data_IF_907442990205
#
_entry.id   IF_907442990205
#
_cell.length_a   1.000
_cell.length_b   1.000
_cell.length_c   1.000
_cell.angle_alpha   90.00
_cell.angle_beta   90.00
_cell.angle_gamma   90.00
#
_symmetry.space_group_name_H-M   'P 1'
#
loop_
_entity.id
_entity.type
_entity.pdbx_description
1 polymer ?
#
# COMPACT_ATOMS: atom_id res chain seq x y z
N UNK A 1 -14.01 84.85 -42.29
CA UNK A 1 -13.30 85.17 -43.50
C UNK A 1 -12.54 84.67 -44.42
N UNK A 2 -12.52 84.75 -45.49
CA UNK A 2 -11.29 84.44 -46.70
C UNK A 2 -11.12 82.62 -46.86
N UNK A 3 -11.61 81.91 -47.08
CA UNK A 3 -11.24 81.28 -49.01
C UNK A 3 -9.83 82.11 -49.34
N UNK A 4 -9.12 80.58 -49.68
CA UNK A 4 -8.56 80.39 -50.52
C UNK A 4 -7.86 79.05 -50.80
N UNK A 5 -8.56 77.89 -51.75
CA UNK A 5 -7.10 77.36 -52.21
C UNK A 5 -6.86 77.77 -53.76
N UNK A 6 -5.29 77.82 -54.29
CA UNK A 6 -5.54 77.22 -55.95
C UNK A 6 -4.18 76.01 -55.61
N UNK A 7 -4.56 75.02 -56.12
CA UNK A 7 -3.73 74.26 -57.31
C UNK A 7 -2.16 73.72 -57.75
N UNK A 8 -1.42 73.13 -57.94
CA UNK A 8 -1.00 73.00 -58.64
C UNK A 8 -0.07 71.33 -58.70
N UNK A 9 -1.14 70.49 -59.50
CA UNK A 9 -0.60 69.37 -59.97
C UNK A 9 0.92 69.37 -60.68
N UNK A 10 1.74 68.21 -60.84
CA UNK A 10 2.45 67.23 -62.56
C UNK A 10 3.40 66.75 -62.06
N UNK A 11 3.60 65.70 -61.89
CA UNK A 11 4.67 64.41 -62.46
C UNK A 11 5.86 64.26 -61.96
N UNK A 12 6.41 62.83 -61.42
CA UNK A 12 7.08 61.94 -62.40
C UNK A 12 7.32 60.90 -61.32
N UNK A 13 6.54 59.46 -61.51
CA UNK A 13 7.02 58.11 -62.75
C UNK A 13 7.96 58.01 -62.41
N UNK A 14 8.39 56.57 -61.69
CA UNK A 14 8.88 55.34 -61.61
C UNK A 14 9.13 54.77 -60.53
N UNK A 15 8.18 53.55 -60.18
CA UNK A 15 8.57 52.90 -59.66
C UNK A 15 7.88 51.85 -58.85
N UNK A 16 6.70 51.92 -59.65
CA UNK A 16 5.34 51.05 -59.39
C UNK A 16 4.84 49.88 -60.06
N UNK A 17 5.89 49.42 -60.85
CA UNK A 17 5.73 48.59 -61.62
C UNK A 17 6.76 46.98 -62.04
N UNK A 18 7.45 46.41 -60.57
CA UNK A 18 7.61 45.16 -60.32
C UNK A 18 7.56 44.57 -58.60
N UNK A 19 6.16 43.94 -59.21
CA UNK A 19 5.85 42.47 -57.96
C UNK A 19 4.91 42.15 -58.44
N UNK A 20 3.83 42.32 -59.39
CA UNK A 20 2.47 41.07 -59.51
C UNK A 20 3.03 40.42 -60.50
N UNK A 21 3.06 38.97 -59.98
CA UNK A 21 3.47 38.13 -61.00
C UNK A 21 4.45 36.90 -59.98
N UNK A 22 4.08 36.34 -59.10
CA UNK A 22 4.95 34.62 -58.39
C UNK A 22 3.40 34.42 -57.45
N UNK A 23 2.75 34.00 -57.50
CA UNK A 23 1.82 33.57 -56.13
C UNK A 23 0.57 32.68 -56.75
N UNK A 24 0.33 32.45 -57.69
CA UNK A 24 -0.04 30.92 -58.32
C UNK A 24 -0.15 29.41 -57.40
N UNK A 25 -0.99 29.43 -56.26
CA UNK A 25 -0.56 28.22 -55.97
C UNK A 25 -1.29 27.36 -57.02
N UNK A 26 -0.16 26.31 -57.46
CA UNK A 26 -0.23 25.11 -58.21
C UNK A 26 -0.84 24.00 -57.24
N UNK A 27 -1.97 23.69 -57.03
CA UNK A 27 -2.28 22.61 -56.59
C UNK A 27 -2.04 21.52 -57.59
N UNK A 28 -1.14 20.31 -56.93
CA UNK A 28 -0.74 19.26 -57.63
C UNK A 28 -2.17 18.65 -57.59
N UNK A 29 -2.77 17.72 -58.89
CA UNK A 29 -3.91 17.32 -58.77
C UNK A 29 -3.39 15.79 -58.53
N UNK A 30 -2.67 15.47 -57.70
CA UNK A 30 -2.37 14.03 -57.10
C UNK A 30 -3.42 13.55 -56.13
N UNK A 31 -4.35 13.74 -56.36
CA UNK A 31 -5.79 13.36 -55.60
C UNK A 31 -5.87 11.59 -56.19
N UNK A 32 -4.99 10.92 -56.61
CA UNK A 32 -5.58 9.80 -57.58
C UNK A 32 -4.74 8.53 -56.37
N UNK A 33 -3.86 8.69 -55.40
CA UNK A 33 -3.66 7.57 -54.42
C UNK A 33 -4.30 6.93 -53.96
N UNK A 34 -4.63 5.56 -53.71
CA UNK A 34 -6.02 4.90 -53.64
C UNK A 34 -5.71 4.68 -51.95
N UNK A 35 -7.05 5.30 -51.30
CA UNK A 35 -6.57 5.47 -49.90
C UNK A 35 -5.79 4.10 -49.64
N UNK A 36 -4.85 4.33 -48.66
CA UNK A 36 -4.21 3.42 -48.15
C UNK A 36 -5.00 3.40 -46.46
N UNK A 37 -5.36 1.86 -46.89
CA UNK A 37 -6.05 1.61 -45.59
C UNK A 37 -5.43 1.96 -44.91
N UNK A 38 -6.48 2.46 -43.16
CA UNK A 38 -6.34 3.21 -42.15
C UNK A 38 -5.33 1.63 -41.59
N UNK A 39 -3.84 2.17 -40.89
CA UNK A 39 -3.27 1.62 -39.93
C UNK A 39 -4.54 1.13 -38.83
N UNK A 40 -4.60 -0.42 -38.50
CA UNK A 40 -5.03 -0.82 -38.02
C UNK A 40 -4.30 -0.74 -36.54
N UNK A 41 -4.32 0.35 -35.66
CA UNK A 41 -3.78 -0.19 -34.14
C UNK A 41 -4.51 -1.10 -33.70
N UNK A 42 -3.86 -2.06 -34.07
CA UNK A 42 -3.86 -3.34 -32.60
C UNK A 42 -3.94 -2.63 -31.89
N UNK A 43 -4.41 -3.15 -30.55
CA UNK A 43 -4.02 -2.88 -29.01
C UNK A 43 -2.12 -3.05 -29.44
N UNK A 44 -0.97 -2.22 -28.62
CA UNK A 44 -0.18 -1.98 -28.41
C UNK A 44 0.10 -3.75 -27.55
N UNK A 45 0.89 -4.43 -27.93
CA UNK A 45 1.57 -6.17 -27.54
C UNK A 45 1.63 -5.93 -25.86
N UNK A 46 0.78 -6.69 -25.01
CA UNK A 46 0.95 -6.15 -23.85
C UNK A 46 1.80 -6.78 -23.35
N UNK A 47 3.38 -6.40 -22.66
CA UNK A 47 4.39 -6.49 -22.42
C UNK A 47 4.20 -6.74 -21.18
N UNK A 48 4.27 -8.10 -20.62
CA UNK A 48 3.91 -8.46 -19.64
C UNK A 48 5.10 -8.28 -18.93
N UNK A 49 4.90 -7.34 -17.55
CA UNK A 49 6.18 -6.89 -17.03
C UNK A 49 6.68 -8.18 -16.49
N UNK A 50 8.70 -7.86 -16.93
CA UNK A 50 9.42 -9.24 -16.26
C UNK A 50 9.22 -9.78 -14.81
N UNK A 51 9.76 -10.99 -14.57
CA UNK A 51 9.69 -11.68 -13.59
C UNK A 51 10.24 -10.86 -12.15
N UNK A 52 9.80 -11.00 -11.10
CA UNK A 52 10.39 -10.42 -10.15
C UNK A 52 11.71 -10.72 -9.54
N UNK A 53 12.91 -9.93 -9.63
CA UNK A 53 14.13 -10.89 -9.81
C UNK A 53 14.22 -11.87 -8.11
N UNK A 54 15.18 -12.79 -7.94
CA UNK A 54 15.45 -13.31 -7.12
C UNK A 54 16.25 -12.77 -5.87
N UNK A 55 16.18 -13.72 -4.99
CA UNK A 55 17.14 -12.53 -4.05
C UNK A 55 18.58 -12.49 -4.55
N UNK A 56 19.74 -11.98 -3.84
CA UNK A 56 20.82 -12.04 -4.28
C UNK A 56 22.29 -13.82 -3.67
N UNK A 57 22.09 -14.43 -4.54
CA UNK A 57 23.05 -15.44 -4.47
C UNK A 57 23.94 -15.70 -3.36
N UNK A 58 24.77 -14.25 -3.47
CA UNK A 58 26.07 -14.52 -2.06
C UNK A 58 25.35 -12.94 -0.85
N UNK A 59 24.01 -13.06 -0.26
CA UNK A 59 24.45 -12.37 0.95
C UNK A 59 25.55 -11.92 1.43
N UNK A 60 24.88 -10.15 1.89
CA UNK A 60 25.65 -9.47 2.44
C UNK A 60 26.27 -10.19 4.06
N UNK A 61 27.36 -10.08 4.22
CA UNK A 61 27.34 -10.78 5.27
C UNK A 61 27.24 -10.27 6.66
N UNK A 62 26.15 -10.39 7.37
CA UNK A 62 25.91 -9.48 8.94
C UNK A 62 26.02 -10.11 10.29
N UNK A 63 26.13 -10.00 11.31
CA UNK A 63 26.04 -10.17 12.56
C UNK A 63 24.90 -10.91 12.98
N UNK A 64 23.44 -11.13 12.23
CA UNK A 64 23.30 -11.93 12.70
C UNK A 64 22.87 -13.20 11.00
N UNK A 65 23.07 -13.90 11.44
CA UNK A 65 24.02 -14.74 10.58
C UNK A 65 22.05 -15.77 9.75
N UNK A 66 21.45 -14.63 9.35
CA UNK A 66 19.83 -15.16 9.04
C UNK A 66 19.97 -15.39 7.61
N UNK A 67 19.29 -16.66 6.65
CA UNK A 67 19.73 -16.97 5.84
C UNK A 67 18.63 -16.79 5.20
N UNK A 68 18.47 -16.29 3.72
CA UNK A 68 17.39 -16.12 2.83
C UNK A 68 16.50 -15.08 3.22
N UNK A 69 17.07 -13.95 3.81
CA UNK A 69 16.01 -12.92 4.37
C UNK A 69 16.68 -11.93 4.36
N UNK A 70 15.72 -10.49 4.17
CA UNK A 70 16.25 -9.47 4.34
C UNK A 70 16.99 -9.29 5.79
N UNK A 71 16.60 -9.38 6.81
CA UNK A 71 17.38 -9.35 8.01
C UNK A 71 16.53 -10.46 9.24
N UNK A 72 17.39 -10.95 10.01
CA UNK A 72 16.50 -11.67 11.28
C UNK A 72 17.12 -11.32 12.44
N UNK A 73 16.87 -11.60 13.74
CA UNK A 73 17.17 -10.99 14.76
C UNK A 73 16.68 -9.80 15.16
N UNK A 74 15.45 -9.55 14.75
CA UNK A 74 14.27 -8.81 15.21
C UNK A 74 13.50 -9.29 16.42
N UNK A 75 12.85 -7.84 17.58
CA UNK A 75 11.92 -8.37 17.88
C UNK A 75 10.41 -8.79 17.37
N UNK A 76 9.45 -8.92 17.28
CA UNK A 76 8.70 -9.42 17.12
C UNK A 76 7.95 -8.26 16.55
N UNK A 77 7.83 -8.50 14.66
CA UNK A 77 7.41 -7.35 14.50
C UNK A 77 6.39 -6.81 13.97
N UNK A 78 5.34 -5.81 13.22
CA UNK A 78 4.24 -5.23 13.24
C UNK A 78 4.11 -4.84 11.87
N UNK A 79 4.48 -3.14 11.35
CA UNK A 79 4.38 -2.95 10.49
C UNK A 79 5.19 -2.97 9.79
N UNK A 80 5.59 -3.40 8.56
CA UNK A 80 6.86 -3.03 7.50
C UNK A 80 6.42 -2.07 5.97
N UNK A 81 7.03 -1.63 5.83
CA UNK A 81 7.05 -0.35 4.59
C UNK A 81 8.49 -0.65 3.72
N UNK A 82 7.95 -1.16 2.38
CA UNK A 82 9.82 -1.62 1.20
C UNK A 82 9.62 -0.44 1.36
N UNK A 83 11.11 -0.14 0.76
CA UNK A 83 11.55 1.24 0.32
C UNK A 83 11.33 1.07 -1.50
N UNK A 84 11.66 1.87 -1.82
CA UNK A 84 11.77 2.56 -3.38
C UNK A 84 13.10 1.63 -4.18
N UNK A 85 13.94 1.31 -3.61
CA UNK A 85 14.93 0.46 -4.12
C UNK A 85 14.78 -1.00 -3.99
N UNK A 86 13.79 -1.95 -3.18
CA UNK A 86 13.34 -2.82 -3.33
C UNK A 86 14.39 -3.62 -2.32
N UNK A 87 15.36 -2.84 -1.74
CA UNK A 87 16.15 -3.72 -1.16
C UNK A 87 16.80 -3.13 0.27
N UNK A 88 15.91 -2.28 0.67
CA UNK A 88 16.01 -1.80 1.98
C UNK A 88 14.23 -1.69 2.75
N UNK A 89 14.12 -1.79 4.05
CA UNK A 89 12.68 -1.98 4.42
C UNK A 89 12.41 -0.50 5.79
N UNK A 90 11.68 0.12 6.33
CA UNK A 90 11.63 -0.17 7.64
C UNK A 90 10.60 -1.07 8.42
N UNK A 91 10.57 -1.50 9.31
CA UNK A 91 10.23 -2.51 10.12
C UNK A 91 10.05 -2.09 11.44
N UNK A 92 8.87 -2.15 12.14
CA UNK A 92 8.50 -2.07 13.36
C UNK A 92 8.79 -3.18 14.19
N UNK A 93 9.02 -3.10 15.95
CA UNK A 93 9.50 -4.07 16.41
C UNK A 93 8.25 -3.81 17.33
N UNK A 94 7.12 -4.59 17.51
CA UNK A 94 5.88 -4.19 18.08
C UNK A 94 6.15 -4.23 19.81
N UNK A 95 6.47 -4.94 20.86
CA UNK A 95 7.06 -4.60 22.01
C UNK A 95 7.93 -3.41 22.45
N UNK A 96 8.70 -3.39 21.49
CA UNK A 96 9.75 -2.01 21.84
C UNK A 96 9.37 -1.27 21.56
N UNK A 97 8.68 -0.92 20.46
CA UNK A 97 8.42 0.69 19.70
C UNK A 97 9.71 1.01 18.76
N UNK A 98 10.33 -0.11 18.52
CA UNK A 98 11.96 0.67 17.94
C UNK A 98 10.97 0.34 16.21
N UNK A 99 11.61 1.22 15.07
CA UNK A 99 11.32 1.40 14.18
C UNK A 99 12.90 1.39 13.60
N UNK A 100 12.97 0.06 12.68
CA UNK A 100 14.46 -0.25 12.23
C UNK A 100 14.47 -0.18 10.72
N UNK A 101 15.37 0.62 9.94
CA UNK A 101 15.87 0.64 9.07
C UNK A 101 16.86 -0.83 8.60
N UNK A 102 16.11 -1.66 7.70
CA UNK A 102 16.79 -2.90 7.18
C UNK A 102 17.17 -3.16 5.78
N UNK A 103 18.14 -4.04 5.52
CA UNK A 103 18.63 -3.70 3.93
C UNK A 103 19.19 -5.22 3.62
N UNK A 104 19.16 -5.72 2.24
CA UNK A 104 19.53 -6.70 1.95
C UNK A 104 21.30 -6.98 1.43
N UNK A 105 21.57 -5.65 1.90
CA UNK A 105 23.38 -5.25 1.73
C UNK A 105 23.87 -4.18 2.74
N UNK A 106 23.23 -3.73 3.94
CA UNK A 106 23.92 -3.32 4.69
C UNK A 106 23.30 -4.04 6.56
N UNK A 107 24.06 -3.52 6.83
CA UNK A 107 23.71 -4.02 9.02
C UNK A 107 22.27 -3.30 9.41
N UNK A 108 21.07 -4.02 10.28
CA UNK A 108 20.15 -2.92 10.62
C UNK A 108 20.77 -1.56 11.26
N UNK A 109 19.80 -1.19 11.36
CA UNK A 109 20.15 0.54 12.30
C UNK A 109 18.92 0.58 12.76
N UNK A 110 18.89 1.31 14.35
CA UNK A 110 17.48 1.56 14.87
C UNK A 110 17.30 3.16 14.40
N UNK A 111 16.46 3.74 13.41
CA UNK A 111 15.97 4.89 13.09
C UNK A 111 15.18 5.31 14.17
N UNK A 112 14.62 5.18 15.33
CA UNK A 112 13.81 5.29 16.09
C UNK A 112 13.03 4.36 17.05
N UNK A 113 12.66 5.26 18.57
CA UNK A 113 11.92 4.04 19.18
C UNK A 113 10.86 5.24 19.60
N UNK A 114 9.81 4.88 19.23
CA UNK A 114 8.07 5.39 19.70
C UNK A 114 8.14 4.60 21.24
N UNK A 115 7.86 5.76 22.68
CA UNK A 115 7.03 5.06 24.13
C UNK A 115 5.82 4.02 23.23
N UNK A 116 6.00 2.99 23.72
CA UNK A 116 4.57 1.81 23.82
C UNK A 116 4.12 1.35 24.47
N UNK A 117 3.19 0.88 25.08
CA UNK A 117 2.61 0.00 26.18
C UNK A 117 2.44 -1.18 25.44
N UNK A 118 3.61 -2.29 25.59
CA UNK A 118 3.22 -3.24 24.96
C UNK A 118 2.02 -4.73 25.84
N UNK A 119 1.76 -4.41 26.98
CA UNK A 119 0.67 -5.28 27.77
C UNK A 119 0.03 -5.79 26.52
N UNK A 120 -0.44 -7.24 26.79
CA UNK A 120 -1.15 -7.96 26.09
C UNK A 120 -0.79 -7.85 24.52
N UNK A 121 -1.63 -8.00 23.24
CA UNK A 121 -1.12 -7.48 22.36
C UNK A 121 -1.09 -5.88 21.74
N UNK A 122 -0.60 -5.10 22.60
CA UNK A 122 -0.47 -3.92 22.46
C UNK A 122 1.04 -3.74 22.06
N UNK A 123 1.34 -1.99 21.94
CA UNK A 123 2.77 -1.77 21.13
C UNK A 123 2.63 -1.25 20.21
N UNK A 124 3.41 -0.91 19.57
CA UNK A 124 3.70 -0.66 18.04
C UNK A 124 2.94 -1.17 16.78
N UNK A 125 1.78 -0.57 16.54
CA UNK A 125 0.69 -1.53 15.83
C UNK A 125 1.21 -1.89 13.97
N UNK A 126 1.36 -0.38 13.62
CA UNK A 126 1.56 -0.20 12.30
C UNK A 126 2.42 0.96 11.76
N UNK A 127 3.06 1.77 10.89
CA UNK A 127 3.85 2.31 10.70
C UNK A 127 3.52 2.96 9.21
N UNK A 128 3.29 3.96 8.51
CA UNK A 128 2.98 4.03 7.66
C UNK A 128 3.77 5.73 6.98
N UNK A 129 4.44 5.64 6.06
CA UNK A 129 4.70 7.18 5.21
C UNK A 129 4.01 7.81 5.03
N UNK A 130 3.96 8.66 5.15
CA UNK A 130 2.79 10.21 4.18
C UNK A 130 3.22 10.05 2.77
N UNK A 131 1.89 10.21 1.79
CA UNK A 131 2.50 10.34 0.10
C UNK A 131 3.64 11.02 -0.14
N UNK A 132 3.64 12.07 0.50
CA UNK A 132 4.68 13.36 -0.13
C UNK A 132 5.78 13.17 1.07
N UNK A 133 6.78 11.96 2.06
CA UNK A 133 7.32 11.70 3.14
C UNK A 133 8.66 12.27 2.12
N UNK A 134 9.03 12.05 0.84
CA UNK A 134 10.14 12.56 0.15
C UNK A 134 10.61 14.28 0.11
N UNK A 135 8.99 14.95 1.05
CA UNK A 135 8.80 16.51 0.87
C UNK A 135 8.82 16.73 2.61
N UNK A 136 7.65 16.04 3.18
CA UNK A 136 7.98 16.50 4.80
C UNK A 136 8.29 15.65 5.44
N UNK A 137 8.56 14.61 5.18
CA UNK A 137 9.68 13.61 6.03
C UNK A 137 8.66 13.12 6.91
N UNK A 138 7.38 12.86 7.27
CA UNK A 138 6.56 12.68 8.20
C UNK A 138 5.85 11.35 8.11
N UNK A 139 5.85 10.24 9.02
CA UNK A 139 5.72 9.10 9.81
C UNK A 139 4.38 8.70 10.43
N UNK A 140 3.42 8.39 10.11
CA UNK A 140 2.43 8.23 11.28
C UNK A 140 2.53 6.41 11.63
N UNK A 141 2.34 6.79 12.77
CA UNK A 141 2.23 5.26 13.67
C UNK A 141 0.94 4.65 14.71
N UNK A 142 0.67 3.74 14.77
CA UNK A 142 -0.91 3.05 15.32
C UNK A 142 0.23 2.60 16.91
N UNK A 143 -0.62 3.05 18.12
CA UNK A 143 0.79 2.82 18.98
C UNK A 143 -0.65 2.70 20.04
N UNK A 144 -0.16 1.87 20.93
CA UNK A 144 -0.80 1.41 22.78
C UNK A 144 -0.32 2.21 23.55
N UNK A 145 -0.86 2.89 24.00
CA UNK A 145 -0.61 3.54 25.85
C UNK A 145 -0.86 3.13 26.94
N UNK A 146 -0.49 3.51 27.96
CA UNK A 146 -1.50 2.76 29.31
C UNK A 146 -2.78 3.26 29.01
N UNK A 147 -3.37 3.92 28.75
CA UNK A 147 -4.92 4.96 28.69
C UNK A 147 -5.30 4.41 27.45
N UNK A 148 -4.76 4.30 25.93
CA UNK A 148 -5.80 3.90 24.98
C UNK A 148 -4.65 3.64 23.86
N UNK A 149 -5.38 3.09 22.49
CA UNK A 149 -4.84 3.29 21.22
C UNK A 149 -5.02 4.62 20.67
N UNK A 150 -3.59 5.04 19.84
CA UNK A 150 -3.86 6.34 18.93
C UNK A 150 -2.79 6.05 17.61
N UNK A 151 -3.24 7.05 16.87
CA UNK A 151 -2.24 7.26 15.99
C UNK A 151 -1.59 8.68 16.60
N UNK A 152 0.06 8.63 16.06
CA UNK A 152 1.06 9.65 16.14
C UNK A 152 1.45 9.86 14.93
N UNK A 153 1.90 11.07 14.74
CA UNK A 153 2.55 11.68 13.85
C UNK A 153 4.08 12.10 14.09
N UNK A 154 5.21 11.48 13.49
CA UNK A 154 6.49 11.20 13.54
C UNK A 154 7.09 12.13 12.61
N UNK A 155 8.00 13.44 12.87
CA UNK A 155 9.21 13.87 12.11
C UNK A 155 10.39 13.79 12.92
N UNK A 156 11.45 13.70 12.25
CA UNK A 156 12.59 13.31 12.34
C UNK A 156 13.22 14.50 13.55
N UNK A 157 13.39 13.79 14.34
CA UNK A 157 14.15 14.99 15.51
C UNK A 157 13.19 15.64 16.66
N UNK A 158 12.00 15.57 15.83
CA UNK A 158 10.94 15.82 17.41
C UNK A 158 9.81 15.06 18.38
N UNK A 159 9.36 15.20 19.02
CA UNK A 159 8.43 14.29 19.91
C UNK A 159 7.54 13.58 18.70
N UNK A 160 6.95 12.54 19.29
CA UNK A 160 5.54 12.01 18.51
C UNK A 160 4.55 12.81 18.92
N UNK A 161 3.30 13.31 17.77
CA UNK A 161 2.47 14.29 18.12
C UNK A 161 1.19 13.97 17.89
N UNK A 162 0.19 13.37 18.73
CA UNK A 162 -0.90 12.69 18.58
C UNK A 162 -2.00 13.61 17.24
N UNK A 163 -2.78 12.46 16.86
CA UNK A 163 -3.54 12.73 15.43
C UNK A 163 -5.05 12.16 15.55
N UNK A 164 -4.84 11.24 16.45
CA UNK A 164 -6.30 10.39 16.55
C UNK A 164 -5.77 9.73 18.23
N UNK A 165 -6.82 10.40 19.12
CA UNK A 165 -6.52 9.48 20.70
C UNK A 165 -7.98 8.72 21.24
N UNK A 166 -7.98 8.05 22.14
CA UNK A 166 -9.03 7.50 22.88
C UNK A 166 -9.51 6.55 22.33
N UNK A 167 -9.06 5.88 21.34
CA UNK A 167 -9.38 4.02 20.99
C UNK A 167 -9.42 3.57 22.24
N UNK A 168 -10.43 2.78 22.39
CA UNK A 168 -10.24 1.85 23.11
C UNK A 168 -9.05 0.82 23.03
N UNK A 169 -8.11 0.43 24.19
CA UNK A 169 -7.48 -0.54 24.79
C UNK A 169 -7.89 -1.60 25.33
N UNK A 170 -7.61 -2.72 25.00
CA UNK A 170 -7.74 -3.90 25.53
C UNK A 170 -6.96 -4.84 26.36
N UNK A 171 -7.17 -5.87 26.80
CA UNK A 171 -6.38 -7.11 26.77
C UNK A 171 -6.29 -7.86 25.66
N UNK A 172 -6.72 -7.65 25.08
CA UNK A 172 -6.82 -8.35 23.37
C UNK A 172 -7.27 -7.71 22.48
N UNK A 173 -7.30 -8.01 21.23
CA UNK A 173 -7.55 -6.83 19.99
C UNK A 173 -7.57 -5.61 19.57
N UNK A 174 -6.12 -5.08 20.41
CA UNK A 174 -5.38 -4.06 20.31
C UNK A 174 -4.75 -3.66 18.94
N UNK A 175 -4.14 -4.89 18.09
CA UNK A 175 -3.96 -4.86 16.83
C UNK A 175 -4.87 -4.16 15.89
N UNK A 176 -4.13 -3.26 14.83
CA UNK A 176 -4.52 -2.67 13.44
C UNK A 176 -3.45 -2.11 12.67
N UNK A 177 -4.02 -1.55 11.48
CA UNK A 177 -3.05 -1.24 10.29
C UNK A 177 -3.36 -0.10 9.60
N UNK A 178 -2.18 0.71 9.55
CA UNK A 178 -2.69 2.16 8.87
C UNK A 178 -2.12 2.06 7.43
N UNK A 179 -3.35 2.88 6.60
CA UNK A 179 -2.95 2.57 5.09
C UNK A 179 -3.29 4.05 4.69
N UNK A 180 -2.31 4.73 3.76
CA UNK A 180 -2.54 6.01 2.62
C UNK A 180 -3.56 5.73 1.48
N UNK A 181 -5.34 6.24 1.57
CA UNK A 181 -5.91 6.01 0.32
C UNK A 181 -6.23 6.83 -0.52
N UNK A 182 -5.48 7.62 -0.30
CA UNK A 182 -5.43 9.62 -1.06
C UNK A 182 -3.93 9.95 -0.75
N UNK A 183 -3.80 10.67 -1.17
CA UNK A 183 -2.64 11.82 -0.73
C UNK A 183 -2.74 12.24 0.46
N UNK A 184 -4.25 12.25 0.76
CA UNK A 184 -4.81 13.55 1.61
C UNK A 184 -5.51 12.54 2.97
N UNK A 185 -6.09 11.14 2.70
CA UNK A 185 -7.15 10.34 3.00
C UNK A 185 -5.87 9.39 4.00
N UNK A 186 -5.83 9.42 5.41
CA UNK A 186 -5.00 8.21 5.71
C UNK A 186 -6.68 7.60 6.77
N UNK A 187 -6.62 6.16 6.18
CA UNK A 187 -7.30 4.84 7.37
C UNK A 187 -6.00 4.20 7.95
N UNK A 188 -7.35 3.76 9.19
CA UNK A 188 -7.21 3.26 10.69
C UNK A 188 -8.23 1.93 10.73
N UNK A 189 -7.34 0.66 10.49
CA UNK A 189 -8.09 -0.06 11.14
C UNK A 189 -7.52 -0.33 12.84
N UNK A 190 -8.81 -0.59 13.25
CA UNK A 190 -8.87 -1.01 14.86
C UNK A 190 -9.96 -2.19 15.32
N UNK A 191 -9.27 -3.12 15.99
CA UNK A 191 -9.65 -4.34 16.55
C UNK A 191 -10.79 -3.26 17.19
N UNK A 192 -11.49 -4.19 18.17
CA UNK A 192 -12.95 -4.12 18.95
C UNK A 192 -12.08 -4.30 20.06
N UNK A 193 -10.91 -4.25 20.41
CA UNK A 193 -10.36 -4.19 22.51
C UNK A 193 -11.03 -5.52 22.85
N UNK A 194 -11.57 -6.42 22.49
CA UNK A 194 -11.88 -7.71 23.11
C UNK A 194 -13.65 -7.67 23.43
N UNK A 195 -14.08 -6.48 22.97
CA UNK A 195 -15.51 -6.01 23.16
C UNK A 195 -16.10 -5.94 21.95
N UNK A 196 -16.88 -6.85 21.34
CA UNK A 196 -17.47 -6.84 20.10
C UNK A 196 -18.94 -5.77 20.23
N UNK A 197 -19.13 -5.48 21.43
CA UNK A 197 -20.40 -4.58 21.08
C UNK A 197 -20.00 -3.45 20.87
N UNK A 198 -18.82 -2.96 21.19
CA UNK A 198 -18.14 -1.51 20.87
C UNK A 198 -17.46 -1.34 18.99
N UNK A 199 -17.63 -2.46 18.43
CA UNK A 199 -17.58 -2.46 17.29
C UNK A 199 -18.74 -2.54 16.20
N UNK A 200 -19.82 -2.73 17.27
CA UNK A 200 -21.32 -1.61 16.45
C UNK A 200 -21.85 -0.38 16.97
N UNK A 201 -21.20 0.13 18.63
CA UNK A 201 -21.61 1.15 18.76
C UNK A 201 -20.92 2.69 18.15
N UNK A 202 -21.70 3.25 17.50
CA UNK A 202 -21.42 4.57 16.61
C UNK A 202 -20.45 5.49 17.10
N UNK A 203 -20.66 5.48 18.66
CA UNK A 203 -19.92 6.44 19.26
C UNK A 203 -18.58 5.46 20.02
N UNK A 204 -18.25 4.38 19.56
CA UNK A 204 -16.83 3.95 19.68
C UNK A 204 -16.11 3.95 18.55
N UNK A 205 -14.73 4.27 18.44
CA UNK A 205 -13.68 3.80 17.85
C UNK A 205 -12.79 2.64 17.65
N UNK A 206 -13.28 1.99 18.76
CA UNK A 206 -13.30 0.57 18.51
C UNK A 206 -13.89 -0.26 17.36
N UNK A 207 -13.27 -1.79 16.39
CA UNK A 207 -14.08 -2.43 15.64
C UNK A 207 -14.53 -1.63 14.41
N UNK A 208 -13.83 -0.24 14.15
CA UNK A 208 -13.70 0.21 13.07
C UNK A 208 -12.92 0.23 12.02
N UNK A 209 -13.35 0.76 10.88
CA UNK A 209 -12.13 1.29 9.40
C UNK A 209 -12.39 2.69 9.61
N UNK A 210 -11.70 3.55 10.00
CA UNK A 210 -11.64 5.28 10.20
C UNK A 210 -11.17 5.57 9.56
N UNK A 211 -11.47 7.05 8.96
CA UNK A 211 -11.41 7.84 7.75
C UNK A 211 -10.77 9.80 8.21
N UNK A 212 -9.44 9.63 8.43
CA UNK A 212 -8.50 11.22 8.81
C UNK A 212 -8.56 11.71 7.42
N UNK A 213 -9.14 12.50 7.10
CA UNK A 213 -8.76 13.67 6.09
C UNK A 213 -7.83 14.57 6.81
N UNK A 214 -6.73 14.53 5.65
CA UNK A 214 -5.88 15.62 6.01
C UNK A 214 -4.68 15.60 7.53
N UNK A 215 -4.37 14.42 7.83
CA UNK A 215 -4.44 14.17 9.07
C UNK A 215 -3.04 15.46 9.49
N UNK A 216 -3.79 16.06 10.79
CA UNK A 216 -3.03 17.09 10.83
C UNK A 216 -3.04 17.13 12.51
N UNK A 217 -2.28 17.99 13.50
CA UNK A 217 -2.25 18.39 14.72
C UNK A 217 -3.23 19.62 15.16
N UNK A 218 -4.15 20.16 14.09
CA UNK A 218 -4.18 21.78 14.26
C UNK A 218 -5.41 21.77 13.66
N UNK A 219 -6.84 21.77 14.14
CA UNK A 219 -8.39 21.85 13.47
C UNK A 219 -8.43 21.55 12.72
N UNK A 220 -7.79 19.84 13.77
CA UNK A 220 -8.17 18.42 12.14
C UNK A 220 -9.81 18.01 12.23
N UNK A 221 -10.33 18.04 10.70
CA UNK A 221 -11.77 17.50 10.85
C UNK A 221 -12.03 16.11 11.82
N UNK A 222 -13.27 15.97 12.07
CA UNK A 222 -13.64 14.92 13.03
C UNK A 222 -13.80 13.51 11.98
N UNK A 223 -13.17 12.57 12.38
CA UNK A 223 -13.16 11.17 11.65
C UNK A 223 -14.02 10.77 11.24
N UNK A 224 -14.21 10.26 9.93
CA UNK A 224 -15.36 9.54 9.31
C UNK A 224 -14.82 7.91 9.93
N UNK A 225 -16.49 7.40 9.97
CA UNK A 225 -16.09 5.64 9.88
C UNK A 225 -16.70 5.11 8.40
N UNK A 226 -15.53 4.27 8.06
CA UNK A 226 -16.00 3.85 6.34
C UNK A 226 -16.33 2.27 6.84
N UNK A 227 -16.14 1.57 7.79
CA UNK A 227 -16.28 0.25 8.00
C UNK A 227 -16.66 -0.06 9.25
N UNK A 228 -17.87 -0.62 9.96
CA UNK A 228 -18.11 -1.10 11.37
C UNK A 228 -18.00 -2.64 11.41
N UNK A 229 -18.01 -2.69 12.93
CA UNK A 229 -18.22 -4.66 12.90
C UNK A 229 -17.21 -5.41 12.74
N UNK A 230 -15.98 -4.53 12.66
CA UNK A 230 -14.77 -4.88 12.72
C UNK A 230 -14.10 -6.16 14.12
N UNK A 231 -14.16 -7.11 14.21
CA UNK A 231 -13.57 -7.72 15.22
C UNK A 231 -12.25 -8.06 15.72
N UNK A 232 -11.46 -8.35 15.94
CA UNK A 232 -9.71 -8.60 16.18
C UNK A 232 -8.89 -8.29 14.57
N UNK A 233 -8.92 -6.94 14.60
CA UNK A 233 -8.34 -6.55 13.49
C UNK A 233 -6.81 -7.27 12.76
N UNK A 234 -7.11 -7.86 11.37
CA UNK A 234 -5.70 -7.91 10.89
C UNK A 234 -4.76 -7.04 10.00
N UNK A 235 -4.63 -6.79 8.65
CA UNK A 235 -4.52 -5.70 8.20
C UNK A 235 -5.37 -5.22 6.85
N UNK A 236 -4.51 -4.23 6.39
CA UNK A 236 -4.89 -3.21 4.87
C UNK A 236 -4.50 -3.49 3.93
N UNK A 237 -4.88 -3.53 2.87
CA UNK A 237 -4.36 -3.75 1.30
C UNK A 237 -5.06 -3.05 0.40
N UNK A 238 -4.59 -2.86 -0.47
CA UNK A 238 -5.05 -2.20 -1.95
C UNK A 238 -4.85 -2.88 -3.05
N UNK A 239 -5.64 -2.74 -4.08
CA UNK A 239 -5.61 -3.29 -5.38
C UNK A 239 -5.28 -1.90 -6.40
N UNK A 240 -3.93 -1.97 -6.38
CA UNK A 240 -3.77 -0.37 -7.00
C UNK A 240 -4.55 -0.25 -8.47
N UNK A 241 -4.82 -1.29 -9.33
CA UNK A 241 -5.07 -1.30 -10.58
C UNK A 241 -6.71 -0.41 -10.37
N UNK A 242 -7.47 -1.11 -9.45
CA UNK A 242 -8.86 -0.72 -9.68
C UNK A 242 -9.36 0.30 -8.31
N UNK A 243 -8.18 0.46 -7.48
CA UNK A 243 -8.37 1.40 -6.04
C UNK A 243 -9.35 0.21 -5.07
N UNK A 244 -9.67 -1.09 -5.48
CA UNK A 244 -10.36 -1.51 -4.12
C UNK A 244 -9.37 -1.69 -2.84
N UNK A 245 -9.96 -1.57 -1.82
CA UNK A 245 -9.16 -2.15 -0.53
C UNK A 245 -9.93 -3.08 -0.12
N UNK A 246 -9.00 -4.17 0.40
CA UNK A 246 -9.09 -5.02 1.51
C UNK A 246 -9.14 -5.02 2.90
N UNK A 247 -9.94 -5.80 3.77
CA UNK A 247 -9.98 -5.51 5.05
C UNK A 247 -9.97 -6.80 5.67
N UNK A 248 -8.58 -7.80 6.70
CA UNK A 248 -8.63 -8.72 7.36
C UNK A 248 -9.42 -8.40 8.34
N UNK A 249 -9.51 -9.50 9.27
CA UNK A 249 -10.31 -9.20 10.25
C UNK A 249 -10.84 -10.77 11.35
N UNK A 250 -11.19 -10.52 12.37
CA UNK A 250 -11.51 -12.14 12.90
C UNK A 250 -12.65 -11.98 14.17
N UNK A 251 -13.75 -12.06 13.96
CA UNK A 251 -15.03 -12.22 14.63
C UNK A 251 -15.12 -13.32 14.88
N UNK A 252 -16.04 -13.41 16.27
CA UNK A 252 -16.52 -14.66 17.24
C UNK A 252 -17.07 -15.91 16.15
N UNK A 253 -17.77 -15.45 14.95
CA UNK A 253 -17.98 -16.04 14.39
C UNK A 253 -17.36 -16.57 12.97
N UNK A 254 -16.21 -16.24 12.61
CA UNK A 254 -14.93 -16.47 11.72
C UNK A 254 -13.98 -15.15 11.44
N UNK A 255 -12.90 -15.61 10.61
CA UNK A 255 -11.71 -14.73 10.22
C UNK A 255 -12.59 -14.24 8.80
N UNK A 256 -12.07 -13.14 8.38
CA UNK A 256 -13.43 -12.28 7.03
C UNK A 256 -12.08 -11.93 6.41
N UNK A 257 -11.85 -11.79 4.78
CA UNK A 257 -11.34 -10.80 3.76
C UNK A 257 -12.81 -10.48 3.56
N UNK A 258 -12.61 -8.80 3.52
CA UNK A 258 -13.75 -7.66 3.51
C UNK A 258 -13.53 -6.79 2.12
N UNK A 259 -14.07 -6.30 1.06
CA UNK A 259 -13.28 -5.78 -0.14
C UNK A 259 -14.50 -4.43 0.16
N UNK A 260 -13.60 -3.17 0.12
CA UNK A 260 -14.54 -2.40 -0.45
C UNK A 260 -14.01 -1.34 -1.93
N UNK A 261 -15.12 -1.18 -2.43
CA UNK A 261 -14.47 -0.75 -4.28
C UNK A 261 -14.63 0.81 -3.64
N UNK A 262 -13.58 1.54 -4.62
CA UNK A 262 -13.46 2.59 -5.11
C UNK A 262 -14.88 3.78 -4.50
N UNK A 263 -16.05 2.89 -4.92
CA UNK A 263 -17.39 3.62 -5.07
C UNK A 263 -17.80 3.30 -3.58
N UNK A 264 -17.02 2.31 -2.73
CA UNK A 264 -17.45 2.41 -1.41
C UNK A 264 -18.39 1.40 -1.14
N UNK A 265 -18.88 0.61 -2.16
CA UNK A 265 -19.30 -0.38 -1.98
C UNK A 265 -18.84 -1.37 -1.24
N UNK A 266 -19.55 -2.15 0.18
CA UNK A 266 -18.30 -3.10 0.82
C UNK A 266 -18.93 -5.00 0.64
N UNK A 267 -18.12 -5.46 0.77
CA UNK A 267 -18.89 -6.93 0.83
C UNK A 267 -17.79 -7.96 1.56
N UNK A 268 -18.18 -8.97 1.46
CA UNK A 268 -17.30 -10.42 2.55
C UNK A 268 -16.79 -10.60 1.11
N UNK A 269 -15.60 -11.02 0.41
CA UNK A 269 -15.17 -11.58 -0.22
C UNK A 269 -14.61 -12.96 0.00
N UNK A 270 -14.16 -13.90 1.45
CA UNK A 270 -14.30 -15.26 2.00
C UNK A 270 -14.49 -14.82 3.58
N UNK A 271 -14.96 -16.09 3.29
CA UNK A 271 -15.03 -16.38 5.27
C UNK A 271 -14.07 -17.64 5.60
N UNK A 272 -13.38 -17.68 6.67
CA UNK A 272 -13.01 -18.86 7.06
C UNK A 272 -13.22 -19.14 8.57
N UNK A 273 -14.83 -20.25 8.57
CA UNK A 273 -15.47 -20.36 10.14
C UNK A 273 -14.56 -21.17 10.99
N UNK A 274 -13.07 -21.97 10.49
CA UNK A 274 -12.35 -22.62 11.33
C UNK A 274 -11.16 -21.78 12.05
N UNK A 275 -11.27 -20.36 11.81
CA UNK A 275 -10.43 -18.96 12.37
C UNK A 275 -8.53 -19.34 12.45
N UNK A 276 -8.66 -19.58 11.38
CA UNK A 276 -7.15 -19.48 11.29
C UNK A 276 -5.79 -18.37 11.49
N UNK A 277 -7.03 -17.48 11.97
CA UNK A 277 -6.03 -16.47 12.95
C UNK A 277 -5.48 -15.11 11.60
N UNK A 278 -6.54 -15.07 10.46
CA UNK A 278 -6.26 -13.75 9.68
C UNK A 278 -4.89 -12.44 10.39
N UNK A 279 -4.15 -12.32 9.08
CA UNK A 279 -3.34 -11.55 9.31
C UNK A 279 -3.16 -10.07 8.44
N UNK A 280 -1.92 -9.96 8.14
CA UNK A 280 -1.72 -8.77 7.19
C UNK A 280 -1.89 -9.65 5.64
N UNK A 281 -2.82 -8.61 5.03
CA UNK A 281 -2.81 -8.82 3.18
C UNK A 281 -1.83 -8.19 1.92
N UNK A 282 -1.75 -8.81 1.13
CA UNK A 282 -1.27 -7.93 -0.14
C UNK A 282 -1.96 -8.38 -0.99
N UNK A 283 -2.24 -7.21 -2.10
CA UNK A 283 -2.91 -7.74 -3.34
C UNK A 283 -1.61 -7.75 -4.63
N UNK A 284 -1.61 -8.63 -5.29
CA UNK A 284 -0.99 -8.78 -6.79
C UNK A 284 -1.74 -9.19 -7.71
N UNK A 285 -1.77 -9.14 -8.92
CA UNK A 285 -2.56 -9.04 -10.00
C UNK A 285 -3.77 -10.32 -10.13
N UNK A 286 -4.42 -10.13 -10.19
CA UNK A 286 -5.85 -10.96 -9.45
C UNK A 286 -5.68 -11.77 -8.45
N UNK A 287 -4.94 -11.48 -7.40
CA UNK A 287 -5.18 -12.33 -6.27
C UNK A 287 -4.74 -10.57 -4.65
N UNK A 288 -5.55 -11.79 -3.77
CA UNK A 288 -5.25 -10.94 -2.50
C UNK A 288 -4.38 -12.15 -1.89
N UNK A 289 -3.58 -12.33 -1.04
CA UNK A 289 -2.55 -12.98 -0.37
C UNK A 289 -2.58 -12.30 1.09
N UNK A 290 -2.80 -13.50 1.83
CA UNK A 290 -3.52 -13.33 3.15
C UNK A 290 -2.64 -14.51 4.28
N UNK A 291 -2.05 -13.64 5.28
CA UNK A 291 -0.88 -14.24 6.17
C UNK A 291 -2.16 -15.18 7.37
N UNK A 292 -1.98 -16.16 7.45
CA UNK A 292 -2.59 -16.78 8.54
C UNK A 292 -1.63 -17.42 10.03
N UNK A 293 -1.83 -16.70 11.19
CA UNK A 293 -1.22 -17.10 12.48
C UNK A 293 -0.79 -18.38 12.62
N UNK A 294 -2.25 -18.51 13.17
CA UNK A 294 -2.28 -19.88 13.58
C UNK A 294 -1.55 -21.30 12.88
N UNK A 295 -1.87 -21.23 11.89
CA UNK A 295 -1.40 -22.47 10.63
C UNK A 295 -0.31 -21.82 10.06
N UNK A 296 0.24 -21.30 11.00
CA UNK A 296 1.47 -20.35 10.10
C UNK A 296 1.66 -20.61 8.55
N UNK A 297 0.58 -20.11 7.85
CA UNK A 297 0.09 -20.30 6.07
C UNK A 297 0.34 -18.85 5.37
N UNK A 298 0.66 -18.58 4.35
CA UNK A 298 0.25 -17.82 3.69
C UNK A 298 -0.88 -18.24 2.39
N UNK A 299 -1.78 -18.12 2.07
CA UNK A 299 -3.01 -18.35 1.24
C UNK A 299 -2.86 -16.95 0.19
N UNK A 300 -3.55 -17.45 -1.03
CA UNK A 300 -3.80 -16.37 -2.20
C UNK A 300 -5.66 -16.75 -2.54
N UNK A 301 -6.44 -15.57 -2.59
CA UNK A 301 -7.49 -15.94 -2.97
C UNK A 301 -7.79 -15.36 -4.57
N UNK A 302 -7.70 -15.78 -5.22
CA UNK A 302 -7.79 -15.25 -6.85
C UNK A 302 -8.98 -14.88 -7.27
N UNK A 303 -8.93 -13.75 -7.77
CA UNK A 303 -10.33 -12.86 -8.34
C UNK A 303 -10.57 -12.97 -9.73
N UNK A 304 -11.54 -13.25 -10.01
CA UNK A 304 -11.97 -12.67 -11.69
C UNK A 304 -11.46 -11.17 -11.89
N UNK A 305 -11.03 -10.84 -12.97
CA UNK A 305 -10.74 -9.28 -13.43
C UNK A 305 -11.41 -8.55 -13.77
N UNK A 306 -13.27 -8.75 -13.67
CA UNK A 306 -13.89 -8.07 -14.78
C UNK A 306 -15.05 -7.99 -13.06
N UNK A 307 -15.10 -8.71 -12.21
CA UNK A 307 -16.12 -8.97 -11.10
C UNK A 307 -15.61 -8.72 -9.74
N UNK A 308 -14.34 -9.01 -9.82
CA UNK A 308 -13.25 -9.28 -8.31
C UNK A 308 -14.19 -10.42 -7.58
N UNK A 309 -14.68 -11.13 -8.17
CA UNK A 309 -15.63 -12.64 -8.22
C UNK A 309 -14.75 -13.35 -7.07
N UNK A 310 -14.63 -14.53 -6.23
CA UNK A 310 -13.76 -15.19 -5.94
C UNK A 310 -13.77 -16.52 -6.92
N UNK A 311 -12.58 -16.88 -7.35
CA UNK A 311 -12.96 -17.62 -8.65
C UNK A 311 -12.52 -19.15 -8.34
N UNK A 312 -12.46 -19.51 -6.93
CA UNK A 312 -11.78 -20.86 -6.35
C UNK A 312 -11.65 -20.66 -5.30
N UNK A 313 -11.39 -21.51 -4.42
CA UNK A 313 -10.79 -22.37 -2.84
C UNK A 313 -9.36 -21.16 -2.70
N UNK A 314 -9.01 -20.83 -1.51
CA UNK A 314 -8.16 -20.23 -1.31
C UNK A 314 -6.72 -21.45 -1.44
N UNK A 315 -5.78 -20.87 -2.26
CA UNK A 315 -4.69 -21.29 -2.43
C UNK A 315 -3.28 -21.58 -1.33
N UNK A 316 -2.93 -22.78 -0.64
CA UNK A 316 -2.00 -22.15 0.35
C UNK A 316 -0.46 -22.02 -0.71
N UNK A 317 0.18 -20.78 -0.41
CA UNK A 317 1.66 -20.46 -1.09
C UNK A 317 2.62 -20.33 -0.17
N UNK A 318 2.35 -20.10 0.85
CA UNK A 318 3.37 -20.54 2.10
C UNK A 318 3.00 -21.52 2.90
N UNK A 319 3.52 -22.61 3.65
CA UNK A 319 3.45 -23.57 4.58
C UNK A 319 4.65 -23.29 5.85
N UNK A 320 4.57 -22.91 7.08
CA UNK A 320 5.39 -22.97 7.88
C UNK A 320 6.80 -23.07 7.56
N UNK A 321 7.05 -22.12 6.48
CA UNK A 321 8.34 -21.45 6.57
C UNK A 321 8.51 -19.65 6.83
N UNK A 322 9.45 -20.01 8.03
CA UNK A 322 9.57 -18.71 8.92
C UNK A 322 8.63 -19.00 10.26
N UNK A 323 7.70 -19.75 10.00
CA UNK A 323 6.32 -19.98 11.29
C UNK A 323 5.35 -18.99 11.25
N UNK A 324 4.98 -18.61 12.35
CA UNK A 324 4.18 -17.15 12.51
C UNK A 324 4.59 -15.88 11.68
N UNK A 325 3.44 -15.44 10.89
CA UNK A 325 3.89 -14.46 9.64
C UNK A 325 2.75 -13.05 10.27
N UNK A 326 3.10 -11.91 10.45
CA UNK A 326 2.18 -11.17 10.18
C UNK A 326 2.17 -10.05 9.51
N UNK A 327 2.86 -9.42 9.06
CA UNK A 327 2.82 -8.27 7.43
C UNK A 327 3.05 -8.96 6.39
N UNK A 328 2.42 -8.49 5.33
CA UNK A 328 2.76 -9.10 3.79
C UNK A 328 2.73 -7.53 3.19
N UNK A 329 3.58 -7.17 2.24
CA UNK A 329 3.97 -5.94 1.52
C UNK A 329 4.58 -6.42 0.18
N UNK A 330 4.08 -5.18 -0.80
CA UNK A 330 4.33 -5.85 -1.88
C UNK A 330 5.48 -4.56 -2.25
N UNK A 331 6.55 -4.77 -2.45
CA UNK A 331 8.10 -4.33 -3.39
C UNK A 331 7.50 -3.48 -4.77
N UNK A 332 8.76 -2.53 -4.96
CA UNK A 332 8.24 -1.78 -6.36
C UNK A 332 8.89 -2.74 -7.17
N UNK A 333 9.54 -3.85 -6.86
CA UNK A 333 9.72 -4.88 -8.30
C UNK A 333 8.91 -5.57 -7.95
N UNK A 334 8.00 -6.19 -7.71
CA UNK A 334 6.91 -6.84 -7.71
C UNK A 334 7.16 -8.18 -6.61
N UNK A 335 7.64 -8.14 -5.71
CA UNK A 335 8.17 -8.97 -4.85
C UNK A 335 7.17 -9.01 -3.84
N UNK A 336 7.29 -9.90 -2.90
CA UNK A 336 6.29 -9.95 -1.37
C UNK A 336 6.94 -10.32 -0.42
N UNK A 337 6.74 -9.69 0.45
CA UNK A 337 8.01 -9.56 1.81
C UNK A 337 6.99 -9.65 2.35
N UNK A 338 7.06 -10.47 3.57
CA UNK A 338 6.38 -10.69 5.13
C UNK A 338 7.27 -10.25 6.92
N UNK A 339 6.42 -10.46 7.33
CA UNK A 339 7.77 -9.92 9.24
C UNK A 339 6.57 -11.10 9.76
N UNK A 340 7.81 -12.11 10.48
CA UNK A 340 7.14 -13.17 11.53
C UNK A 340 6.87 -12.16 13.03
N UNK A 341 6.28 -12.65 13.98
CA UNK A 341 6.17 -12.65 15.12
C UNK A 341 6.38 -13.97 16.19
N UNK A 342 6.81 -14.56 15.49
CA UNK A 342 7.25 -16.16 16.47
C UNK A 342 7.60 -15.42 17.86
N UNK A 343 8.28 -14.58 18.10
CA UNK A 343 8.85 -13.85 19.79
C UNK A 343 7.10 -13.63 20.41
N UNK A 344 5.81 -13.53 19.94
CA UNK A 344 5.33 -13.37 20.78
C UNK A 344 3.38 -14.31 20.08
N UNK A 345 4.07 -14.74 19.19
CA UNK A 345 3.13 -15.92 18.66
C UNK A 345 3.51 -17.53 19.64
N UNK A 346 4.92 -17.81 19.92
CA UNK A 346 5.47 -19.05 20.10
C UNK A 346 6.20 -19.40 18.81
N UNK A 347 7.17 -20.29 18.98
CA UNK A 347 8.07 -21.16 18.65
C UNK A 347 9.20 -20.01 18.25
N UNK A 348 9.95 -19.33 18.28
CA UNK A 348 10.65 -18.71 18.04
C UNK A 348 12.28 -19.11 18.08
N UNK A 349 12.86 -18.97 16.69
CA UNK A 349 14.25 -19.91 16.59
C UNK A 349 15.60 -18.74 16.88
N UNK A 350 16.53 -18.92 16.82
CA UNK A 350 17.39 -18.39 17.51
C UNK A 350 17.78 -16.70 16.60
N UNK A 351 17.26 -17.07 14.87
CA UNK A 351 17.54 -16.28 14.49
C UNK A 351 16.24 -14.96 14.19
N UNK A 352 15.30 -15.81 14.46
CA UNK A 352 13.89 -14.99 14.81
C UNK A 352 13.46 -13.93 15.73
N UNK A 353 12.55 -12.79 15.26
CA UNK A 353 11.87 -12.38 14.47
C UNK A 353 12.76 -12.07 13.05
N UNK A 354 11.82 -12.14 11.88
CA UNK A 354 12.67 -12.20 10.74
C UNK A 354 11.97 -11.33 9.22
N UNK A 355 12.48 -10.42 8.29
CA UNK A 355 11.87 -10.55 7.23
C UNK A 355 12.00 -11.17 6.04
N UNK A 356 11.23 -11.50 5.79
CA UNK A 356 11.40 -12.48 4.32
C UNK A 356 10.86 -12.76 2.92
N UNK A 357 11.21 -12.91 2.33
CA UNK A 357 10.83 -12.88 0.78
C UNK A 357 10.00 -14.27 0.83
N UNK A 358 8.48 -13.83 0.23
CA UNK A 358 7.42 -14.76 -0.11
C UNK A 358 7.76 -15.60 -0.81
N UNK A 359 8.64 -15.39 -1.95
CA UNK A 359 8.74 -16.44 -3.14
C UNK A 359 10.74 -15.82 -3.30
N UNK A 360 11.27 -16.78 -2.65
CA UNK A 360 12.80 -16.29 -2.42
C UNK A 360 13.41 -16.57 -4.21
N UNK A 361 12.79 -17.94 -4.50
CA UNK A 361 13.35 -18.20 -6.00
C UNK A 361 12.91 -16.46 -6.87
N UNK A 362 12.62 -15.41 -6.98
CA UNK A 362 12.57 -14.15 -7.87
C UNK A 362 10.63 -15.68 -8.54
N UNK A 363 10.02 -14.34 -9.55
CA UNK A 363 9.48 -14.56 -10.12
C UNK A 363 7.86 -13.90 -9.47
N UNK A 364 7.94 -13.50 -8.54
CA UNK A 364 6.64 -12.93 -7.73
C UNK A 364 5.48 -13.98 -7.46
N UNK A 365 4.29 -13.45 -7.01
CA UNK A 365 3.19 -14.35 -6.95
C UNK A 365 2.84 -15.04 -8.55
N UNK A 366 2.52 -16.15 -8.55
CA UNK A 366 2.54 -16.87 -10.12
C UNK A 366 1.28 -16.01 -10.65
N UNK A 367 1.23 -15.64 -11.43
CA UNK A 367 0.18 -14.56 -12.70
C UNK A 367 -0.52 -15.60 -12.77
N UNK A 368 -1.85 -15.96 -13.48
CA UNK A 368 -2.89 -16.57 -13.85
C UNK A 368 -2.12 -16.65 -15.47
N UNK A 369 -1.80 -17.50 -15.54
CA UNK A 369 -1.21 -17.75 -17.42
C UNK A 369 -2.59 -17.93 -17.88
N UNK A 370 -2.97 -16.95 -18.84
CA UNK A 370 -3.98 -16.71 -19.57
C UNK A 370 -4.02 -18.13 -20.69
N UNK A 371 -2.66 -19.07 -20.62
CA UNK A 371 -2.48 -20.09 -21.67
C UNK A 371 -2.57 -21.37 -20.42
N UNK A 372 -3.96 -22.23 -20.68
CA UNK A 372 -3.86 -23.54 -20.85
C UNK A 372 -4.96 -23.69 -21.71
N UNK A 373 -4.82 -22.73 -22.46
CA UNK A 373 -5.59 -23.36 -24.14
C UNK A 373 -4.37 -22.91 -25.32
#
# INVERSE_FOLDING_TARGET
MSVQRPTRRVLVLLCAALLVGSGCARFDDNQSQPFTTQPEMGPPPSEEPPPPPPLPAQPFPKVCDAKGVMQGCLESTSGLIMGPDSKSALVAERTTGAVKEIATNAEPKVKLVIPVDPSGDGGLMDIVLSPTYSQDKLMYAYVSTPSDNRIVRIADGDVPKPILTGIPKGATNNMGALMFTSPTTLELLTGDAGDPAQASDPSSLAGKLIRIEQPTTVDQAPPTTALSGIGGAGGLCIDRADGSQYVTDRTPTGDRLQRITKDSVVSTVWTWPDKPGIAGCAVTDGSVLVNMVNTKQTVAIRMAPDTGAVTGDPEVVRQDTHGHAWALKLSPDGNVWGGTINRTSGDADKVDDVVFPLFPQGGGFPRTNAENT
#
